data_IF_691596161066
#
_entry.id   IF_691596161066
#
_cell.length_a   1.000
_cell.length_b   1.000
_cell.length_c   1.000
_cell.angle_alpha   90.00
_cell.angle_beta   90.00
_cell.angle_gamma   90.00
#
_symmetry.space_group_name_H-M   'P 1'
#
loop_
_entity.id
_entity.type
_entity.pdbx_description
1 polymer ?
#
# COMPACT_ATOMS: atom_id res chain seq x y z
N UNK A 1 14.73 -7.11 -4.14
CA UNK A 1 13.74 -7.72 -3.62
C UNK A 1 13.22 -9.05 -3.78
N UNK A 2 13.29 -9.44 -2.64
CA UNK A 2 12.51 -11.28 -2.63
C UNK A 2 11.67 -11.59 -3.28
N UNK A 3 11.63 -12.56 -4.47
CA UNK A 3 11.00 -13.29 -4.50
C UNK A 3 10.50 -14.02 -3.79
N UNK A 4 8.63 -13.81 -3.73
CA UNK A 4 8.01 -14.48 -2.98
C UNK A 4 7.16 -15.85 -3.74
N UNK A 5 7.89 -17.01 -3.99
CA UNK A 5 7.79 -17.65 -4.78
C UNK A 5 6.33 -18.56 -4.43
N UNK A 6 5.51 -19.00 -4.94
CA UNK A 6 4.86 -20.19 -5.01
C UNK A 6 5.94 -21.72 -4.76
N UNK A 7 5.37 -22.60 -4.06
CA UNK A 7 5.91 -23.90 -4.30
C UNK A 7 7.21 -24.12 -2.90
N UNK A 8 6.84 -23.80 -1.67
CA UNK A 8 7.72 -24.34 -0.47
C UNK A 8 6.27 -25.69 -0.36
N UNK A 9 7.33 -26.75 -0.56
CA UNK A 9 6.58 -28.20 -0.45
C UNK A 9 6.04 -28.56 0.06
N UNK A 10 4.83 -28.50 0.84
CA UNK A 10 4.12 -28.95 1.40
C UNK A 10 2.93 -27.85 2.39
N UNK A 11 2.94 -26.84 2.52
CA UNK A 11 2.33 -25.82 2.94
C UNK A 11 0.92 -26.00 2.29
N UNK A 12 0.04 -25.56 3.20
CA UNK A 12 -1.31 -25.66 2.50
C UNK A 12 -1.56 -24.79 1.41
N UNK A 13 -2.73 -24.25 0.46
CA UNK A 13 -2.79 -23.52 -0.80
C UNK A 13 -1.45 -22.80 -1.37
N UNK A 14 -0.33 -23.67 -1.38
CA UNK A 14 0.77 -23.49 -2.06
C UNK A 14 1.53 -21.98 -2.16
N UNK A 15 1.54 -21.40 -0.80
CA UNK A 15 2.48 -20.02 -0.38
C UNK A 15 3.48 -20.35 1.02
N UNK A 16 4.48 -19.68 0.47
CA UNK A 16 5.53 -19.91 1.67
C UNK A 16 5.24 -18.78 2.98
N UNK A 17 5.67 -19.07 4.13
CA UNK A 17 5.30 -18.94 5.42
C UNK A 17 5.90 -17.22 4.95
N UNK A 18 6.79 -16.66 4.55
CA UNK A 18 6.68 -15.13 4.94
C UNK A 18 5.76 -14.59 3.99
N UNK A 19 5.16 -15.28 2.61
CA UNK A 19 4.44 -14.27 1.95
C UNK A 19 3.07 -14.62 2.76
N UNK A 20 2.62 -15.44 3.86
CA UNK A 20 1.03 -15.41 4.61
C UNK A 20 1.79 -14.13 5.59
N UNK A 21 3.11 -14.06 6.06
CA UNK A 21 3.38 -12.62 7.10
C UNK A 21 3.43 -11.13 5.97
N UNK A 22 3.84 -10.88 5.39
CA UNK A 22 3.96 -10.11 4.57
C UNK A 22 2.04 -9.48 3.79
N UNK A 23 1.58 -10.76 3.63
CA UNK A 23 0.00 -10.36 3.12
C UNK A 23 -0.74 -9.75 4.46
N UNK A 24 -0.50 -10.52 5.40
CA UNK A 24 -0.94 -9.93 6.97
C UNK A 24 -0.67 -8.64 7.30
N UNK A 25 0.89 -8.44 6.99
CA UNK A 25 0.95 -7.15 7.36
C UNK A 25 0.78 -5.42 6.28
N UNK A 26 0.04 -6.59 5.28
CA UNK A 26 -0.05 -5.44 4.06
C UNK A 26 -1.78 -5.11 3.53
N UNK A 27 -2.65 -6.39 4.02
CA UNK A 27 -3.77 -6.39 3.41
C UNK A 27 -4.60 -5.01 3.34
N UNK A 28 -4.19 -4.90 4.81
CA UNK A 28 -5.49 -3.63 5.04
C UNK A 28 -4.66 -2.04 3.92
N UNK A 29 -4.20 -2.02 4.31
CA UNK A 29 -3.31 -0.97 3.77
C UNK A 29 -3.13 -1.02 1.81
N UNK A 30 -3.55 -2.57 1.65
CA UNK A 30 -3.95 -2.24 0.08
C UNK A 30 -5.24 -1.81 -0.61
N UNK A 31 -6.26 -2.16 0.48
CA UNK A 31 -7.54 -1.87 0.29
C UNK A 31 -7.56 -0.24 0.32
N UNK A 32 -7.17 -0.17 1.85
CA UNK A 32 -6.92 1.42 1.55
C UNK A 32 -6.58 2.24 -0.09
N UNK A 33 -5.35 1.88 -0.22
CA UNK A 33 -4.88 1.98 -1.79
C UNK A 33 -5.88 1.76 -3.09
N UNK A 34 -6.70 0.86 -2.69
CA UNK A 34 -7.99 0.46 -3.82
C UNK A 34 -9.07 1.93 -3.22
N UNK A 35 -9.26 2.32 -2.41
CA UNK A 35 -10.50 2.92 -1.78
C UNK A 35 -9.78 4.45 -2.03
N UNK A 36 -8.33 4.61 -2.17
CA UNK A 36 -8.13 6.00 -3.14
C UNK A 36 -8.66 6.10 -4.01
N UNK A 37 -9.03 5.07 -4.92
CA UNK A 37 -9.56 5.57 -6.56
C UNK A 37 -10.97 5.74 -6.45
N UNK A 38 -11.65 6.78 -5.25
CA UNK A 38 -13.07 6.46 -5.38
C UNK A 38 -13.58 7.43 -6.41
N UNK A 39 -13.25 8.19 -7.16
CA UNK A 39 -13.72 8.76 -8.16
C UNK A 39 -14.16 7.97 -9.76
N UNK A 40 -13.27 7.08 -9.94
CA UNK A 40 -12.86 6.01 -10.38
C UNK A 40 -14.03 5.06 -10.18
N UNK A 41 -14.22 4.40 -9.45
CA UNK A 41 -15.21 3.74 -8.50
C UNK A 41 -16.96 4.29 -8.95
N UNK A 42 -17.26 5.59 -8.46
CA UNK A 42 -18.21 6.32 -9.18
C UNK A 42 -18.59 6.80 -10.42
N UNK A 43 -17.92 6.25 -11.08
CA UNK A 43 -18.12 6.83 -12.68
C UNK A 43 -17.53 5.18 -13.51
N UNK A 44 -17.59 4.31 -12.98
CA UNK A 44 -17.26 2.74 -13.43
C UNK A 44 -17.99 1.56 -12.69
N UNK A 45 -18.46 0.73 -13.36
CA UNK A 45 -19.57 -0.54 -13.18
C UNK A 45 -18.63 -1.55 -13.07
N UNK A 46 -17.41 -1.63 -13.36
CA UNK A 46 -16.42 -2.54 -13.49
C UNK A 46 -15.83 -2.62 -12.05
N UNK A 47 -16.14 -4.56 -11.57
CA UNK A 47 -15.72 -5.15 -10.26
C UNK A 47 -14.09 -4.59 -9.70
N UNK A 48 -13.52 -4.83 -10.63
CA UNK A 48 -11.68 -4.15 -10.47
C UNK A 48 -11.52 -2.88 -10.14
N UNK A 49 -12.97 -1.45 -10.00
CA UNK A 49 -12.50 -0.38 -9.84
C UNK A 49 -13.90 0.05 -8.58
N UNK A 50 -14.11 -1.29 -8.04
CA UNK A 50 -15.33 -1.31 -6.71
C UNK A 50 -14.13 -0.43 -5.14
N UNK A 51 -14.59 -0.04 -4.68
CA UNK A 51 -14.60 0.30 -3.32
C UNK A 51 -14.86 -0.91 -2.39
N UNK A 52 -13.62 -1.18 -1.21
CA UNK A 52 -13.90 -2.04 -0.23
C UNK A 52 -14.69 -1.11 0.79
N UNK A 53 -15.43 -2.40 1.06
CA UNK A 53 -16.73 -2.11 2.49
C UNK A 53 -15.21 -2.35 3.55
N UNK A 54 -14.88 -1.01 4.47
CA UNK A 54 -13.53 -1.15 5.59
C UNK A 54 -14.40 -1.55 6.93
N UNK A 55 -13.74 -2.14 7.54
CA UNK A 55 -13.85 -2.77 9.08
C UNK A 55 -14.29 -1.34 10.00
N UNK A 56 -14.90 -1.45 11.00
CA UNK A 56 -15.72 -0.18 11.61
C UNK A 56 -14.85 0.46 12.26
N UNK A 57 -13.46 -0.10 12.57
CA UNK A 57 -12.58 0.68 13.15
C UNK A 57 -11.65 2.04 12.04
N UNK A 58 -11.68 1.13 10.75
CA UNK A 58 -11.31 2.21 9.70
C UNK A 58 -12.07 3.01 9.61
N UNK A 59 -12.00 4.26 9.59
CA UNK A 59 -12.84 5.72 9.02
C UNK A 59 -12.01 6.49 8.01
N UNK A 60 -12.61 6.25 7.11
CA UNK A 60 -12.31 7.62 5.86
C UNK A 60 -12.33 9.14 6.49
N UNK A 61 -11.98 9.84 6.68
CA UNK A 61 -11.43 10.72 7.38
C UNK A 61 -11.83 12.22 6.19
N UNK A 62 -11.36 11.61 5.16
CA UNK A 62 -11.16 12.52 3.54
C UNK A 62 -10.78 12.04 2.74
N UNK A 63 -11.32 12.32 1.91
CA UNK A 63 -10.67 12.38 0.32
C UNK A 63 -10.71 13.37 -0.40
N UNK A 64 -9.19 13.62 -1.13
CA UNK A 64 -9.40 14.67 -2.29
C UNK A 64 -9.71 14.39 -3.15
N UNK A 65 -10.32 15.36 -4.20
CA UNK A 65 -10.82 15.45 -5.10
C UNK A 65 -9.61 15.22 -6.06
N UNK A 66 -9.66 14.55 -7.55
CA UNK A 66 -8.44 14.77 -8.16
C UNK A 66 -8.50 16.54 -8.79
N UNK A 67 -6.96 17.01 -8.85
CA UNK A 67 -6.86 18.35 -9.48
C UNK A 67 -6.63 18.30 -11.24
N UNK A 68 -6.37 19.10 -11.46
CA UNK A 68 -5.52 19.49 -13.17
C UNK A 68 -4.42 18.81 -13.12
N UNK A 69 -3.96 18.58 -12.09
CA UNK A 69 -2.67 17.87 -12.22
C UNK A 69 -2.76 16.35 -12.24
N UNK A 70 -3.77 15.63 -12.14
CA UNK A 70 -3.50 14.25 -11.24
C UNK A 70 -3.77 14.03 -9.94
N UNK A 71 -3.45 14.93 -8.92
CA UNK A 71 -3.23 14.55 -7.87
C UNK A 71 -3.95 14.51 -7.13
N UNK A 72 -4.32 13.39 -6.17
CA UNK A 72 -5.35 13.15 -5.79
C UNK A 72 -4.63 12.28 -4.17
N UNK A 73 -5.28 11.98 -2.97
CA UNK A 73 -4.69 11.65 -2.25
C UNK A 73 -5.92 11.44 -1.06
N UNK A 74 -6.30 10.06 0.14
CA UNK A 74 -7.45 9.82 0.80
C UNK A 74 -6.74 9.74 2.22
N UNK A 75 -7.30 10.28 3.77
CA UNK A 75 -6.78 10.32 4.77
C UNK A 75 -7.57 9.43 5.57
N UNK A 76 -7.22 8.22 6.04
CA UNK A 76 -8.09 6.88 7.11
C UNK A 76 -7.37 7.32 8.44
N UNK A 77 -8.30 6.67 8.75
CA UNK A 77 -8.40 6.58 10.77
C UNK A 77 -8.55 5.40 10.87
N UNK A 78 -7.49 4.55 11.84
CA UNK A 78 -7.64 3.34 12.86
C UNK A 78 -7.93 4.26 14.33
N UNK A 79 -9.72 3.57 14.55
CA UNK A 79 -9.61 3.69 16.36
C UNK A 79 -9.26 1.91 17.59
N UNK A 80 -8.86 2.08 18.22
CA UNK A 80 -8.96 0.97 18.89
C UNK A 80 -9.23 1.57 19.91
N UNK A 81 -9.65 0.02 21.18
CA UNK A 81 -10.20 0.70 22.66
C UNK A 81 -9.22 0.59 23.28
N UNK A 82 -9.17 2.01 24.32
CA UNK A 82 -8.31 1.65 25.13
C UNK A 82 -8.55 1.19 26.33
N UNK A 83 -7.82 1.57 27.03
CA UNK A 83 -8.04 -0.03 28.44
C UNK A 83 -9.32 0.39 29.37
N UNK A 84 -10.08 1.79 29.22
CA UNK A 84 -11.26 1.51 29.71
C UNK A 84 -12.44 1.74 28.68
N UNK A 85 -12.25 0.61 27.27
CA UNK A 85 -13.34 1.04 26.34
C UNK A 85 -13.61 1.75 25.77
N UNK A 86 -13.06 3.05 25.27
CA UNK A 86 -13.24 3.88 24.85
C UNK A 86 -12.22 4.37 23.52
N UNK A 87 -12.99 4.69 22.42
CA UNK A 87 -12.15 4.91 21.21
C UNK A 87 -10.94 5.27 21.18
N UNK A 88 -9.80 5.37 20.60
CA UNK A 88 -8.78 6.03 20.93
C UNK A 88 -8.45 6.21 19.54
N UNK A 89 -7.58 7.01 18.77
CA UNK A 89 -7.05 7.58 17.55
C UNK A 89 -5.73 6.69 17.81
N UNK A 90 -5.66 5.19 16.92
CA UNK A 90 -4.12 4.44 17.17
C UNK A 90 -3.38 4.46 16.22
N UNK A 91 -4.15 5.34 15.05
CA UNK A 91 -3.35 5.09 13.44
C UNK A 91 -3.92 6.54 12.97
N UNK A 92 -3.18 7.25 11.99
CA UNK A 92 -3.84 7.36 10.72
C UNK A 92 -2.95 7.54 9.79
N UNK A 93 -3.30 6.71 8.64
CA UNK A 93 -3.17 6.88 7.19
C UNK A 93 -3.11 7.55 6.18
N UNK A 94 -2.16 7.78 5.40
CA UNK A 94 -2.40 9.18 4.15
C UNK A 94 -1.92 8.28 2.92
N UNK A 95 -3.20 8.24 2.24
CA UNK A 95 -2.78 7.05 1.27
C UNK A 95 -2.98 8.22 -0.55
N UNK A 96 -1.79 8.16 -0.75
CA UNK A 96 -1.63 8.75 -2.06
C UNK A 96 -2.32 7.79 -3.91
N UNK A 97 -3.37 8.29 -4.04
CA UNK A 97 -3.65 7.60 -5.38
C UNK A 97 -2.92 7.82 -6.65
N UNK A 98 -2.94 6.85 -7.33
CA UNK A 98 -2.11 6.68 -8.06
C UNK A 98 -2.64 7.21 -10.03
N UNK A 99 -2.61 6.74 -10.87
CA UNK A 99 -2.85 7.25 -12.19
C UNK A 99 -2.85 6.62 -12.96
N UNK A 100 -3.95 6.48 -13.88
CA UNK A 100 -4.36 4.91 -14.66
C UNK A 100 -4.64 5.18 -16.43
N UNK A 101 -3.98 6.50 -17.03
CA UNK A 101 -3.52 6.91 -17.74
C UNK A 101 -1.90 7.00 -18.37
N UNK A 102 -2.21 6.99 -19.72
CA UNK A 102 -0.93 6.33 -20.19
C UNK A 102 0.93 7.30 -19.97
N UNK A 103 2.10 6.24 -19.99
CA UNK A 103 3.23 6.24 -19.66
C UNK A 103 4.19 7.50 -20.05
N UNK A 104 4.12 7.88 -20.68
CA UNK A 104 5.00 9.04 -21.48
C UNK A 104 4.98 10.16 -20.03
N UNK A 105 3.34 10.49 -20.04
CA UNK A 105 3.31 11.85 -18.85
C UNK A 105 4.31 11.19 -17.20
N UNK A 106 4.10 10.14 -16.98
CA UNK A 106 4.24 9.55 -15.72
C UNK A 106 5.90 9.80 -14.93
N UNK A 107 6.84 9.51 -15.91
CA UNK A 107 8.31 9.17 -15.65
C UNK A 107 8.94 10.62 -15.62
N UNK A 108 8.37 11.72 -16.44
CA UNK A 108 8.95 13.11 -16.21
C UNK A 108 9.02 14.17 -15.55
N UNK A 109 7.47 14.58 -15.51
CA UNK A 109 6.80 15.83 -15.51
C UNK A 109 5.92 16.05 -14.37
N UNK A 110 4.91 14.90 -13.72
CA UNK A 110 4.00 14.81 -13.01
C UNK A 110 5.08 14.39 -11.53
N UNK A 111 5.70 13.43 -11.46
CA UNK A 111 6.83 12.65 -10.07
C UNK A 111 7.34 14.10 -9.56
N UNK A 112 8.18 14.96 -10.27
CA UNK A 112 8.48 15.70 -9.33
C UNK A 112 8.16 16.80 -9.04
N UNK A 113 6.62 17.37 -9.25
CA UNK A 113 5.60 17.90 -8.98
C UNK A 113 4.92 17.45 -7.87
N UNK A 114 4.69 16.39 -8.26
CA UNK A 114 3.53 15.60 -6.75
C UNK A 114 4.28 15.08 -5.95
N UNK A 115 5.11 14.67 -5.99
CA UNK A 115 5.84 14.17 -4.95
C UNK A 115 6.58 15.16 -3.55
N UNK A 116 6.51 16.68 -4.06
CA UNK A 116 7.01 17.85 -3.11
C UNK A 116 5.47 18.03 -3.07
N UNK A 117 4.41 17.77 -3.69
CA UNK A 117 2.71 18.17 -2.94
C UNK A 117 2.72 16.85 -1.72
N UNK A 118 2.92 15.77 -2.44
CA UNK A 118 2.38 14.71 -1.37
C UNK A 118 3.81 15.06 0.15
N UNK A 119 4.87 15.47 -0.16
CA UNK A 119 5.69 15.64 1.03
C UNK A 119 4.71 16.94 1.90
N UNK A 120 3.84 18.04 1.30
CA UNK A 120 3.60 19.03 1.76
C UNK A 120 2.35 18.78 2.36
N UNK A 121 1.87 17.75 1.65
CA UNK A 121 0.49 17.01 2.21
C UNK A 121 0.99 16.05 3.85
N UNK A 122 1.73 15.51 3.52
CA UNK A 122 2.17 14.47 4.97
C UNK A 122 2.73 16.04 5.93
N UNK A 123 2.89 16.83 5.45
CA UNK A 123 3.99 17.84 6.76
C UNK A 123 2.08 18.92 6.98
N UNK A 124 1.36 18.91 6.65
CA UNK A 124 -0.01 19.89 6.80
C UNK A 124 -0.56 18.64 7.67
N UNK A 125 -0.67 17.48 7.46
CA UNK A 125 -1.57 16.19 7.99
C UNK A 125 -0.83 16.44 9.71
N UNK A 126 1.00 16.03 9.47
CA UNK A 126 1.70 15.93 11.20
C UNK A 126 1.18 17.22 11.90
N UNK A 127 1.36 18.78 10.99
CA UNK A 127 1.18 19.23 12.13
C UNK A 127 -0.05 19.63 12.41
N UNK A 128 -1.39 19.57 11.72
CA UNK A 128 -2.36 19.36 12.24
C UNK A 128 -3.03 18.40 13.02
N UNK A 129 -2.25 17.02 13.46
CA UNK A 129 -2.65 16.22 13.79
C UNK A 129 -1.83 16.45 15.40
N UNK A 130 -0.46 17.12 15.08
CA UNK A 130 0.52 17.92 16.19
C UNK A 130 -0.52 18.46 16.97
N UNK A 131 -1.10 19.99 16.24
CA UNK A 131 -2.09 20.98 17.00
C UNK A 131 -3.29 20.75 18.03
N UNK A 132 -3.95 19.41 17.61
CA UNK A 132 -4.82 18.65 18.21
C UNK A 132 -4.37 17.75 19.45
N UNK A 133 -2.99 17.79 20.12
CA UNK A 133 -2.43 16.52 20.56
C UNK A 133 -2.49 15.04 20.21
N UNK A 134 -2.57 14.75 18.74
CA UNK A 134 -2.53 13.29 18.36
C UNK A 134 -0.59 13.38 18.34
N UNK A 135 0.02 14.04 18.94
CA UNK A 135 1.70 13.99 18.42
C UNK A 135 2.35 12.76 18.27
N UNK A 136 1.79 11.88 19.05
CA UNK A 136 2.38 10.21 19.18
C UNK A 136 1.68 9.17 18.55
N UNK A 137 0.62 9.49 18.00
CA UNK A 137 -0.56 8.61 16.67
C UNK A 137 0.25 8.81 15.13
N UNK A 138 1.35 7.46 15.43
CA UNK A 138 1.97 7.39 14.09
C UNK A 138 0.90 7.88 12.59
N UNK A 139 1.87 7.95 12.11
CA UNK A 139 1.32 8.15 10.55
C UNK A 139 1.98 6.72 9.32
N UNK A 140 0.70 6.65 8.84
CA UNK A 140 1.48 5.54 7.66
C UNK A 140 1.11 6.03 6.19
N UNK A 141 2.15 5.81 5.34
CA UNK A 141 2.14 6.38 4.43
C UNK A 141 1.66 5.31 3.30
N UNK A 142 0.36 5.11 2.30
CA UNK A 142 0.10 4.21 1.52
C UNK A 142 0.02 4.75 0.27
N UNK A 143 0.39 3.63 -1.11
CA UNK A 143 -0.03 4.08 -2.55
C UNK A 143 0.19 2.83 -3.53
N UNK A 144 -0.70 3.57 -4.49
CA UNK A 144 -0.38 2.34 -5.34
C UNK A 144 0.21 2.83 -6.63
N UNK A 145 0.90 2.20 -7.83
CA UNK A 145 1.67 3.17 -9.00
C UNK A 145 2.13 4.25 -8.49
N UNK A 146 1.76 5.83 -9.48
CA UNK A 146 2.14 7.04 -9.11
C UNK A 146 2.09 7.65 -7.17
N UNK A 147 0.95 6.62 -6.93
CA UNK A 147 0.95 7.19 -5.26
C UNK A 147 2.03 6.60 -4.26
N UNK A 148 2.53 5.08 -4.72
CA UNK A 148 3.36 4.53 -4.18
C UNK A 148 4.76 5.29 -4.50
N UNK A 149 5.12 5.88 -5.68
CA UNK A 149 6.16 6.66 -5.32
C UNK A 149 6.19 7.81 -5.01
N UNK A 150 5.16 8.92 -4.82
CA UNK A 150 4.90 9.90 -3.70
C UNK A 150 5.38 9.35 -2.37
N UNK A 151 4.94 8.46 -1.90
CA UNK A 151 4.65 8.18 -0.67
C UNK A 151 6.40 7.63 -0.42
N UNK A 152 7.62 7.09 -1.33
CA UNK A 152 8.42 6.99 -1.40
C UNK A 152 8.96 8.76 -1.42
N UNK A 153 8.65 9.69 -2.36
CA UNK A 153 9.66 10.79 -2.17
C UNK A 153 9.11 11.45 -0.69
N UNK A 154 8.14 11.26 -0.07
CA UNK A 154 8.08 11.78 0.99
C UNK A 154 8.68 11.32 2.01
N UNK A 155 9.30 10.46 2.27
CA UNK A 155 10.17 9.61 3.05
C UNK A 155 11.98 9.59 2.51
N UNK A 156 11.91 10.13 1.16
CA UNK A 156 13.08 10.68 1.12
C UNK A 156 13.27 12.17 1.32
N UNK A 157 12.91 12.53 0.95
CA UNK A 157 12.57 14.09 1.45
C UNK A 157 12.66 14.23 3.21
N UNK A 158 11.89 13.30 3.61
CA UNK A 158 12.38 13.37 5.46
C UNK A 158 14.02 12.71 5.73
N UNK A 159 14.48 12.00 5.04
CA UNK A 159 15.71 11.37 5.25
C UNK A 159 16.89 12.40 5.06
N UNK A 160 16.64 13.26 4.21
CA UNK A 160 17.49 14.47 4.19
C UNK A 160 17.16 15.70 4.77
N UNK A 161 16.31 15.49 5.45
CA UNK A 161 16.27 16.66 6.95
C UNK A 161 16.98 16.35 7.70
N UNK A 162 17.30 17.53 8.41
CA UNK A 162 18.15 16.97 9.82
C UNK A 162 17.55 15.96 10.81
N UNK A 163 16.49 15.96 11.21
CA UNK A 163 15.29 15.09 12.25
C UNK A 163 15.12 13.75 11.82
N UNK A 164 15.93 13.89 10.12
CA UNK A 164 15.65 12.18 9.78
C UNK A 164 13.90 11.94 9.24
N UNK A 165 13.82 10.39 8.72
CA UNK A 165 12.51 10.20 9.09
C UNK A 165 12.06 9.33 10.38
N UNK A 166 10.75 10.32 10.81
CA UNK A 166 10.13 10.27 12.02
C UNK A 166 9.96 8.27 12.41
N UNK A 167 10.01 7.93 13.72
CA UNK A 167 10.46 6.82 14.14
C UNK A 167 9.28 6.03 14.16
N UNK A 168 7.96 6.97 14.25
CA UNK A 168 6.67 5.57 13.96
C UNK A 168 6.21 6.12 12.50
N UNK A 169 6.97 6.37 11.51
CA UNK A 169 6.45 6.63 10.31
C UNK A 169 6.26 5.06 9.65
N UNK A 170 5.41 4.50 9.28
CA UNK A 170 5.55 3.12 8.32
C UNK A 170 5.08 3.41 7.05
N UNK A 171 5.25 2.75 5.95
CA UNK A 171 5.10 2.43 4.52
C UNK A 171 4.61 1.33 3.54
N UNK A 172 3.68 1.66 3.01
CA UNK A 172 3.16 0.51 2.11
C UNK A 172 3.10 1.04 0.71
N UNK A 173 3.93 0.56 -0.40
CA UNK A 173 3.87 0.66 -1.47
C UNK A 173 3.35 -0.31 -2.60
N UNK A 174 2.78 -0.27 -3.25
CA UNK A 174 2.15 -1.26 -3.98
C UNK A 174 1.96 -1.38 -5.72
N UNK A 175 2.54 -1.98 -6.04
CA UNK A 175 3.38 -1.89 -7.61
C UNK A 175 3.29 -0.16 -8.50
N UNK A 176 4.18 0.36 -7.09
CA UNK A 176 5.13 1.58 -7.40
C UNK A 176 6.34 1.67 -8.95
N UNK A 177 6.25 2.62 -9.19
CA UNK A 177 6.95 2.47 -10.33
C UNK A 177 8.46 3.35 -10.42
N UNK A 178 8.59 4.03 -9.47
CA UNK A 178 9.89 4.06 -9.37
C UNK A 178 10.21 3.87 -7.27
N UNK A 179 11.29 3.03 -7.23
CA UNK A 179 11.72 3.39 -5.43
C UNK A 179 12.97 4.00 -5.54
N UNK A 180 13.12 5.19 -4.73
CA UNK A 180 14.56 5.70 -4.41
C UNK A 180 15.81 4.77 -3.72
N UNK A 181 16.27 4.87 -4.68
CA UNK A 181 17.74 4.22 -3.87
C UNK A 181 18.76 4.89 -3.55
N UNK A 182 18.26 5.64 -2.69
CA UNK A 182 19.15 6.92 -1.87
C UNK A 182 18.76 6.31 -0.23
N UNK A 183 17.47 5.31 -0.08
CA UNK A 183 17.44 5.09 1.39
C UNK A 183 18.20 3.74 1.60
N UNK A 184 19.62 4.31 1.35
CA UNK A 184 20.50 2.88 1.77
C UNK A 184 21.43 3.15 2.85
N UNK A 185 21.13 3.96 3.82
CA UNK A 185 21.59 3.73 5.25
C UNK A 185 20.49 3.66 6.44
N UNK A 186 20.24 2.93 7.21
CA UNK A 186 19.88 2.22 8.72
C UNK A 186 18.39 2.84 8.74
N UNK A 187 18.07 1.66 9.14
CA UNK A 187 17.54 1.67 10.78
C UNK A 187 17.25 0.60 11.30
N UNK A 188 17.51 0.33 12.87
CA UNK A 188 17.87 -1.05 13.51
C UNK A 188 16.70 -1.49 13.36
N UNK A 189 17.04 -1.97 14.45
CA UNK A 189 15.68 -3.83 15.35
C UNK A 189 14.50 -3.75 14.73
N UNK A 190 13.90 -4.91 14.15
CA UNK A 190 12.81 -4.68 13.62
C UNK A 190 11.32 -4.98 14.24
N UNK A 191 12.02 -4.87 15.70
CA UNK A 191 10.61 -5.06 16.53
C UNK A 191 10.64 -3.53 16.96
N UNK A 192 10.95 -2.24 16.44
CA UNK A 192 10.80 -1.25 17.17
C UNK A 192 10.78 0.10 16.32
N UNK A 193 10.58 -0.57 14.82
CA UNK A 193 10.48 -0.08 13.09
C UNK A 193 9.09 0.12 12.75
N UNK A 194 8.42 0.92 12.44
CA UNK A 194 7.14 0.63 11.82
C UNK A 194 7.86 0.21 9.91
N UNK A 195 7.20 -0.90 9.77
CA UNK A 195 7.03 -1.55 8.55
C UNK A 195 7.31 -0.31 7.32
N UNK A 196 8.20 -0.58 5.98
CA UNK A 196 8.16 0.30 5.23
C UNK A 196 8.34 -1.19 3.93
N UNK A 197 7.37 -1.75 3.65
CA UNK A 197 7.16 -2.67 3.01
C UNK A 197 6.47 -1.96 1.51
N UNK A 198 7.92 -2.70 0.20
CA UNK A 198 7.39 -2.16 -0.96
C UNK A 198 6.84 -3.72 -1.22
N UNK A 199 5.36 -4.17 -2.34
CA UNK A 199 4.95 -5.50 -3.02
C UNK A 199 4.73 -5.04 -4.15
N UNK A 200 4.81 -6.01 -5.29
CA UNK A 200 5.29 -5.74 -6.81
C UNK A 200 4.40 -7.16 -7.02
N UNK A 201 3.16 -6.73 -7.95
CA UNK A 201 3.24 -8.14 -8.58
C UNK A 201 4.07 -8.68 -9.98
N UNK A 202 4.44 -9.65 -9.78
CA UNK A 202 5.20 -11.01 -10.76
C UNK A 202 4.59 -10.24 -12.16
N UNK A 203 5.80 -10.09 -13.01
CA UNK A 203 5.52 -9.74 -14.13
C UNK A 203 4.33 -8.33 -14.54
N UNK A 204 4.37 -7.56 -13.68
CA UNK A 204 4.25 -6.02 -13.64
C UNK A 204 5.48 -5.30 -14.65
N UNK A 205 4.81 -4.16 -15.61
CA UNK A 205 5.85 -3.52 -16.40
C UNK A 205 7.05 -2.43 -15.78
N UNK A 206 6.50 -2.14 -14.34
CA UNK A 206 7.28 -1.63 -14.00
C UNK A 206 8.00 -2.58 -13.32
N UNK A 207 8.04 -4.09 -12.82
CA UNK A 207 8.86 -4.77 -12.49
C UNK A 207 9.94 -5.11 -13.14
N UNK A 208 10.06 -4.62 -14.93
CA UNK A 208 10.77 -4.70 -15.54
C UNK A 208 11.88 -3.26 -15.32
N UNK A 209 11.15 -2.30 -15.02
CA UNK A 209 12.32 -1.04 -14.76
C UNK A 209 12.66 -1.16 -13.46
N UNK A 210 12.52 -1.75 -12.74
CA UNK A 210 12.73 -1.99 -10.65
C UNK A 210 13.96 -3.34 -10.97
N UNK A 211 14.01 -3.81 -11.67
CA UNK A 211 14.84 -5.07 -11.96
C UNK A 211 16.38 -4.47 -11.82
N UNK A 212 16.96 -3.06 -11.31
CA UNK A 212 18.18 -2.20 -11.51
C UNK A 212 19.02 -2.36 -10.13
N UNK A 213 17.79 -1.76 -9.02
CA UNK A 213 18.30 -1.15 -7.94
C UNK A 213 16.71 -1.43 -6.42
N UNK A 214 16.77 -2.44 -5.52
CA UNK A 214 16.45 -2.35 -4.43
C UNK A 214 17.02 -1.63 -3.61
N UNK A 215 17.02 -0.52 -2.49
CA UNK A 215 17.89 -0.23 -1.71
C UNK A 215 17.79 -0.84 -0.86
N UNK A 216 18.36 -1.17 0.50
CA UNK A 216 18.52 -1.53 1.56
C UNK A 216 17.72 -1.43 3.00
N UNK A 217 16.48 -0.25 2.59
CA UNK A 217 15.96 0.26 3.77
C UNK A 217 14.21 -0.57 3.16
N UNK A 218 14.07 -1.19 2.17
CA UNK A 218 12.75 -1.15 1.55
C UNK A 218 12.66 -3.03 1.84
N UNK A 219 11.71 -3.57 2.79
CA UNK A 219 11.23 -4.77 2.39
C UNK A 219 10.46 -5.05 1.15
N UNK A 220 11.08 -5.37 0.13
CA UNK A 220 11.18 -5.18 -1.31
C UNK A 220 10.21 -7.24 -1.70
N UNK A 221 9.41 -6.90 -1.70
CA UNK A 221 8.71 -8.55 -2.11
C UNK A 221 7.97 -8.51 -3.73
N UNK A 222 8.24 -9.67 -4.30
CA UNK A 222 7.15 -10.16 -5.66
C UNK A 222 6.65 -10.89 -5.30
N UNK A 223 4.82 -11.11 -5.63
CA UNK A 223 3.76 -11.76 -5.06
C UNK A 223 3.66 -12.32 -6.61
N UNK A 224 3.27 -13.51 -6.61
CA UNK A 224 2.55 -13.95 -8.09
C UNK A 224 1.39 -14.08 -7.69
N UNK A 225 0.36 -13.26 -7.75
CA UNK A 225 -1.18 -13.19 -7.51
C UNK A 225 -1.67 -13.97 -8.24
N UNK A 226 -1.33 -13.97 -10.41
CA UNK A 226 -1.98 -13.65 -11.47
C UNK A 226 -0.70 -14.10 -12.34
N UNK A 227 -0.98 -15.53 -12.63
CA UNK A 227 0.33 -16.43 -13.63
C UNK A 227 -0.76 -16.37 -14.99
N UNK A 228 0.09 -15.40 -15.88
CA UNK A 228 -0.38 -15.36 -17.31
C UNK A 228 -1.37 -14.53 -17.93
N UNK A 229 -1.52 -13.23 -16.83
CA UNK A 229 -2.55 -12.12 -17.56
C UNK A 229 -1.71 -10.91 -18.00
N UNK A 230 -2.69 -10.21 -18.90
CA UNK A 230 -2.02 -9.03 -19.57
C UNK A 230 -1.34 -7.84 -19.13
N UNK A 231 -0.49 -7.43 -19.57
CA UNK A 231 0.32 -6.11 -18.70
C UNK A 231 -0.51 -4.91 -18.19
N UNK A 232 -1.46 -4.99 -18.51
CA UNK A 232 -2.51 -4.01 -18.61
C UNK A 232 -3.54 -4.41 -17.32
N UNK A 233 -4.01 -5.33 -17.15
CA UNK A 233 -4.82 -5.95 -15.98
C UNK A 233 -4.64 -6.05 -14.61
N UNK A 234 -3.03 -6.57 -15.19
CA UNK A 234 -1.81 -6.47 -13.64
C UNK A 234 -1.46 -5.48 -12.99
N UNK A 235 -1.82 -4.26 -13.33
CA UNK A 235 -1.80 -2.70 -12.66
C UNK A 235 -3.26 -2.46 -11.98
N UNK A 236 -4.22 -2.73 -12.13
CA UNK A 236 -5.17 -2.59 -10.91
C UNK A 236 -4.99 -2.65 -9.50
N UNK A 237 -5.18 -2.12 -8.83
CA UNK A 237 -4.70 -1.99 -7.42
C UNK A 237 -6.17 -3.48 -6.74
N UNK A 238 -7.05 -3.51 -7.23
CA UNK A 238 -8.17 -4.35 -6.48
C UNK A 238 -7.18 -5.34 -6.26
N UNK A 239 -6.76 -6.17 -7.65
CA UNK A 239 -6.21 -7.49 -7.81
C UNK A 239 -5.46 -8.06 -6.85
N UNK A 240 -4.43 -7.17 -6.85
CA UNK A 240 -3.64 -7.08 -5.72
C UNK A 240 -3.87 -7.19 -3.99
N UNK A 241 -4.82 -6.23 -3.90
CA UNK A 241 -5.70 -6.28 -2.93
C UNK A 241 -6.29 -7.18 -2.46
N UNK A 242 -7.33 -8.47 -3.29
CA UNK A 242 -7.88 -8.90 -3.01
C UNK A 242 -6.87 -10.21 -2.91
N UNK A 243 -5.72 -10.36 -3.63
CA UNK A 243 -4.89 -11.49 -3.39
C UNK A 243 -3.92 -11.30 -2.47
N UNK A 244 -3.76 -10.45 -1.58
CA UNK A 244 -3.08 -10.45 -0.35
C UNK A 244 -4.08 -10.49 0.63
N UNK A 245 -5.43 -10.11 0.50
CA UNK A 245 -6.63 -10.26 1.56
C UNK A 245 -6.83 -12.23 1.62
N UNK A 246 -6.64 -12.50 0.35
CA UNK A 246 -7.21 -13.99 0.53
C UNK A 246 -6.04 -14.90 1.26
N UNK A 247 -4.83 -14.05 1.24
CA UNK A 247 -3.83 -15.25 1.76
C UNK A 247 -3.81 -14.85 2.80
N UNK A 248 -3.65 -13.35 3.63
CA UNK A 248 -3.79 -13.18 4.88
C UNK A 248 -4.66 -14.01 5.34
N UNK A 249 -6.32 -14.20 4.74
CA UNK A 249 -7.20 -14.57 5.63
C UNK A 249 -7.39 -16.22 6.26
N UNK A 250 -6.21 -16.66 5.44
CA UNK A 250 -6.01 -18.23 6.10
C UNK A 250 -5.52 -18.22 7.44
N UNK A 251 -4.97 -17.22 8.17
CA UNK A 251 -4.35 -17.24 9.29
C UNK A 251 -4.61 -15.71 10.43
N UNK A 252 -5.43 -14.76 9.82
CA UNK A 252 -5.85 -13.80 10.08
C UNK A 252 -7.54 -13.17 10.55
N UNK A 253 -8.35 -13.39 11.41
CA UNK A 253 -9.62 -13.53 11.20
C UNK A 253 -10.28 -12.34 10.64
N UNK A 254 -9.73 -11.16 10.94
CA UNK A 254 -9.83 -10.22 10.29
C UNK A 254 -10.05 -10.01 8.72
N UNK A 255 -9.16 -10.53 8.20
CA UNK A 255 -8.60 -10.67 6.84
C UNK A 255 -9.80 -11.78 6.42
N UNK A 256 -9.85 -12.36 7.05
CA UNK A 256 -10.94 -13.52 6.40
C UNK A 256 -12.52 -12.65 6.72
N UNK A 257 -12.57 -11.96 7.99
CA UNK A 257 -14.30 -11.30 7.54
C UNK A 257 -13.92 -9.92 6.79
N UNK A 258 -12.80 -9.67 6.06
CA UNK A 258 -12.52 -8.89 4.76
C UNK A 258 -13.37 -9.62 3.72
N UNK A 259 -12.75 -10.76 3.46
CA UNK A 259 -12.90 -11.69 2.34
C UNK A 259 -14.51 -11.46 2.25
N UNK A 260 -15.22 -12.55 3.52
CA UNK A 260 -16.75 -12.49 3.25
C UNK A 260 -17.28 -11.20 3.01
N UNK A 261 -16.94 -9.92 3.48
CA UNK A 261 -17.77 -8.53 3.49
C UNK A 261 -17.73 -7.68 2.30
N UNK A 262 -16.31 -8.36 1.43
CA UNK A 262 -16.01 -7.59 -0.03
C UNK A 262 -16.27 -9.00 -1.48
N UNK A 263 -16.60 -9.40 -0.62
CA UNK A 263 -17.15 -10.69 -1.54
C UNK A 263 -15.70 -11.55 -2.91
N UNK A 264 -14.79 -11.62 -1.60
CA UNK A 264 -13.31 -12.07 -2.75
C UNK A 264 -13.32 -13.18 -2.96
N UNK A 265 -13.07 -13.42 -4.10
CA UNK A 265 -12.69 -14.71 -4.59
C UNK A 265 -11.03 -15.27 -4.55
N UNK A 266 -11.20 -16.69 -4.48
CA UNK A 266 -9.69 -17.15 -4.37
C UNK A 266 -9.25 -16.88 -5.50
N UNK A 267 -7.99 -16.19 -5.26
CA UNK A 267 -6.41 -16.13 -6.15
C UNK A 267 -6.75 -17.16 -7.39
N UNK A 268 -6.98 -16.83 -8.61
CA UNK A 268 -6.71 -18.27 -9.57
C UNK A 268 -5.28 -19.00 -9.70
N UNK A 269 -4.21 -18.35 -8.74
CA UNK A 269 -3.20 -18.84 -8.61
C UNK A 269 -3.51 -20.34 -7.75
N UNK A 270 -4.73 -20.41 -7.20
CA UNK A 270 -5.26 -22.04 -6.46
C UNK A 270 -5.81 -22.86 -6.80
N UNK A 271 -6.93 -21.71 -8.25
CA UNK A 271 -7.82 -22.79 -9.04
C UNK A 271 -6.79 -23.67 -9.95
N UNK A 272 -5.46 -23.00 -10.23
CA UNK A 272 -5.20 -23.94 -11.24
C UNK A 272 -3.94 -24.66 -9.97
N UNK A 273 -3.50 -25.30 -8.97
CA UNK A 273 -3.35 -26.08 -8.25
C UNK A 273 -4.00 -27.28 -8.03
N UNK A 274 -5.25 -27.19 -8.22
CA UNK A 274 -5.97 -28.03 -8.41
C UNK A 274 -6.64 -29.39 -9.05
N UNK A 275 -6.19 -28.87 -10.33
CA UNK A 275 -5.78 -29.42 -11.94
C UNK A 275 -4.93 -30.46 -12.06
#
# INVERSE_FOLDING_TARGET
MTELSRGCGGAPGGWCPPTEQVAKASWEYAQLAQNAYWQTALESDKPRDEQYVLPSELKERYASADDERGYAYSVFDRFEPDPAGQERLAETVLVFRGTEGPKDWWYGNILGKQGRRGFTTYRQLRAGMDAVGYRDVPITLAGHSLGGRIADEVLERLSKEPEGIPPHLGAYLFNATAISPELREGVGDAATVPPRIAISEAGEIAGILRLADNGADWDGYAIDCRPGFSLIESHYMRGLADCLTWIAAREDPAAAQSVERNEIGAPRAEERAVE
#
